data_IF_703165463365
#
_entry.id   IF_703165463365
#
_cell.length_a   1.000
_cell.length_b   1.000
_cell.length_c   1.000
_cell.angle_alpha   90.00
_cell.angle_beta   90.00
_cell.angle_gamma   90.00
#
_symmetry.space_group_name_H-M   'P 1'
#
loop_
_entity.id
_entity.type
_entity.pdbx_description
1 polymer ?
#
# COMPACT_ATOMS: atom_id res chain seq x y z
N UNK A 1 27.45 -16.97 17.72
CA UNK A 1 26.64 -16.57 16.73
C UNK A 1 26.28 -18.03 15.53
N UNK A 2 24.88 -18.43 15.17
CA UNK A 2 25.10 -19.72 13.99
C UNK A 2 25.23 -19.21 13.24
N UNK A 3 26.43 -20.33 12.44
CA UNK A 3 26.35 -19.95 10.86
C UNK A 3 25.02 -20.44 10.58
N UNK A 4 24.34 -19.51 9.66
CA UNK A 4 23.30 -20.20 8.41
C UNK A 4 23.76 -20.41 7.65
N UNK A 5 23.13 -21.72 7.12
CA UNK A 5 23.44 -22.06 5.75
C UNK A 5 22.64 -21.56 4.54
N UNK A 6 23.04 -21.54 3.01
CA UNK A 6 22.59 -20.45 2.41
C UNK A 6 21.15 -21.30 1.79
N UNK A 7 20.68 -22.41 2.56
CA UNK A 7 19.61 -22.55 2.20
C UNK A 7 18.62 -21.99 3.30
N UNK A 8 18.49 -21.50 4.62
CA UNK A 8 17.90 -21.29 5.57
C UNK A 8 17.96 -19.44 4.57
N UNK A 9 18.86 -18.78 4.58
CA UNK A 9 18.70 -17.61 4.39
C UNK A 9 18.28 -17.43 2.66
N UNK A 10 18.22 -18.30 1.95
CA UNK A 10 17.45 -18.38 0.67
C UNK A 10 15.84 -18.44 0.97
N UNK A 11 15.88 -19.04 2.28
CA UNK A 11 14.39 -19.49 2.26
C UNK A 11 13.46 -17.87 2.50
N UNK A 12 14.52 -17.07 3.47
CA UNK A 12 14.01 -16.08 4.62
C UNK A 12 14.10 -14.65 3.57
N UNK A 13 14.96 -14.93 2.51
CA UNK A 13 15.12 -13.56 1.52
C UNK A 13 14.53 -13.96 0.18
N UNK A 14 13.43 -15.13 -0.31
CA UNK A 14 12.51 -15.40 -1.04
C UNK A 14 11.22 -14.84 -0.30
N UNK A 15 11.15 -15.20 1.21
CA UNK A 15 9.82 -15.10 1.49
C UNK A 15 8.88 -13.67 1.33
N UNK A 16 9.59 -12.55 1.46
CA UNK A 16 8.92 -11.90 0.99
C UNK A 16 9.04 -11.46 -0.32
N UNK A 17 9.24 -11.77 -1.31
CA UNK A 17 9.85 -11.82 -2.82
C UNK A 17 8.23 -11.94 -3.07
N UNK A 18 8.04 -13.45 -3.04
CA UNK A 18 6.90 -14.65 -3.28
C UNK A 18 5.77 -13.73 -2.69
N UNK A 19 5.73 -13.31 -1.40
CA UNK A 19 4.68 -12.60 -1.23
C UNK A 19 3.86 -11.57 -2.13
N UNK A 20 5.38 -10.81 -2.81
CA UNK A 20 5.04 -9.66 -3.43
C UNK A 20 4.76 -9.94 -5.48
N UNK A 21 5.14 -11.31 -5.64
CA UNK A 21 5.73 -11.20 -7.03
C UNK A 21 4.54 -11.62 -7.57
N UNK A 22 3.57 -10.68 -7.71
CA UNK A 22 2.39 -11.26 -9.23
C UNK A 22 2.03 -9.42 -9.11
N UNK A 23 1.57 -9.72 -10.51
CA UNK A 23 1.06 -7.95 -10.76
C UNK A 23 -0.11 -7.56 -10.09
N UNK A 24 -0.75 -8.23 -9.85
CA UNK A 24 -2.23 -7.53 -8.63
C UNK A 24 -1.32 -7.04 -7.66
N UNK A 25 -0.70 -7.91 -7.24
CA UNK A 25 -0.05 -7.69 -5.76
C UNK A 25 1.00 -6.20 -5.95
N UNK A 26 2.20 -5.95 -6.73
CA UNK A 26 2.72 -4.90 -7.23
C UNK A 26 1.99 -3.52 -7.63
N UNK A 27 1.13 -3.86 -7.81
CA UNK A 27 0.02 -2.80 -8.46
C UNK A 27 -0.52 -2.09 -6.96
N UNK A 28 -0.95 -2.68 -6.00
CA UNK A 28 -1.45 -2.52 -4.89
C UNK A 28 -0.11 -1.48 -4.08
N UNK A 29 0.69 -2.28 -4.10
CA UNK A 29 2.16 -1.70 -3.23
C UNK A 29 2.34 -0.19 -4.04
N UNK A 30 2.20 -0.01 -5.47
CA UNK A 30 2.34 1.25 -6.03
C UNK A 30 1.23 1.99 -5.54
N UNK A 31 -0.01 1.33 -5.53
CA UNK A 31 -1.13 2.37 -5.78
C UNK A 31 -1.19 2.73 -3.73
N UNK A 32 -0.48 1.85 -2.85
CA UNK A 32 -0.42 2.51 -1.41
C UNK A 32 0.41 3.50 -1.76
N UNK A 33 2.00 3.38 -2.09
CA UNK A 33 3.31 3.79 -1.91
C UNK A 33 4.19 3.99 -0.88
N UNK A 34 4.23 4.99 -0.46
CA UNK A 34 4.94 5.22 0.89
C UNK A 34 3.89 6.13 2.13
N UNK A 35 2.69 6.03 1.38
CA UNK A 35 1.60 6.53 2.71
C UNK A 35 0.69 5.35 2.99
N UNK A 36 -0.60 5.93 3.18
CA UNK A 36 -1.65 5.10 3.32
C UNK A 36 -3.01 5.17 2.36
N UNK A 37 -3.48 3.96 2.46
CA UNK A 37 -4.61 3.70 1.67
C UNK A 37 -6.23 2.92 2.43
N UNK A 38 -6.91 3.47 2.06
CA UNK A 38 -7.95 2.62 2.34
C UNK A 38 -8.50 1.92 1.23
N UNK A 39 -9.57 0.58 1.71
CA UNK A 39 -9.78 0.19 0.07
C UNK A 39 -10.41 0.91 -0.69
N UNK A 40 -11.61 1.57 -0.54
CA UNK A 40 -12.37 2.73 -1.46
C UNK A 40 -11.56 3.02 -2.11
N UNK A 41 -10.37 3.73 -1.78
CA UNK A 41 -9.31 4.64 -2.65
C UNK A 41 -8.30 3.89 -3.77
N UNK A 42 -8.30 2.31 -3.34
CA UNK A 42 -7.05 1.45 -4.04
C UNK A 42 -8.45 0.74 -4.95
N UNK A 43 -9.90 0.91 -4.73
CA UNK A 43 -10.74 0.50 -5.82
C UNK A 43 -11.04 2.10 -7.26
N UNK A 44 -11.05 2.88 -6.45
CA UNK A 44 -10.84 3.67 -7.78
C UNK A 44 -9.61 4.24 -8.32
N UNK A 45 -8.39 4.15 -7.87
CA UNK A 45 -7.23 3.74 -8.12
C UNK A 45 -6.96 3.08 -9.84
N UNK A 46 -7.44 1.74 -9.01
CA UNK A 46 -7.36 0.21 -9.92
C UNK A 46 -8.26 -0.37 -10.69
N UNK A 47 -9.83 0.48 -10.25
CA UNK A 47 -10.67 0.18 -11.03
C UNK A 47 -11.27 -1.46 -11.28
N UNK A 48 -10.27 -1.87 -9.49
CA UNK A 48 -10.70 -3.52 -9.46
C UNK A 48 -12.45 -3.37 -8.60
N UNK A 49 -12.76 -4.57 -8.23
CA UNK A 49 -13.87 -4.99 -7.59
C UNK A 49 -13.27 -5.19 -5.78
N UNK A 50 -13.32 -4.86 -4.78
CA UNK A 50 -13.24 -4.61 -3.59
C UNK A 50 -13.03 -5.92 -3.15
N UNK A 51 -13.50 -7.15 -3.97
CA UNK A 51 -13.46 -8.47 -2.79
C UNK A 51 -12.28 -8.57 -3.38
N UNK A 52 -12.07 -8.09 -4.77
CA UNK A 52 -10.79 -8.70 -5.40
C UNK A 52 -9.50 -8.06 -4.57
N UNK A 53 -9.36 -6.92 -4.55
CA UNK A 53 -8.49 -6.12 -3.72
C UNK A 53 -8.43 -6.64 -2.20
N UNK A 54 -9.62 -7.07 -1.41
CA UNK A 54 -9.85 -7.74 -0.02
C UNK A 54 -8.75 -8.77 -0.32
N UNK A 55 -9.29 -9.60 -1.33
CA UNK A 55 -8.36 -10.60 -1.44
C UNK A 55 -6.87 -10.89 -1.21
N UNK A 56 -6.01 -9.88 -2.38
CA UNK A 56 -4.69 -9.23 -2.03
C UNK A 56 -4.51 -8.88 -0.81
N UNK A 57 -5.44 -7.91 0.21
CA UNK A 57 -4.69 -7.57 0.95
C UNK A 57 -4.61 -8.02 2.12
N UNK A 58 -5.15 -9.29 2.14
CA UNK A 58 -5.26 -10.04 3.16
C UNK A 58 -4.07 -11.15 3.13
N UNK A 59 -3.86 -11.42 1.93
CA UNK A 59 -2.37 -11.95 1.78
C UNK A 59 -0.90 -11.44 1.92
N UNK A 60 -1.22 -10.24 1.29
CA UNK A 60 -0.33 -9.30 1.63
C UNK A 60 -0.22 -8.70 3.50
N UNK A 61 -1.14 -8.86 3.88
CA UNK A 61 -0.98 -8.65 5.39
C UNK A 61 -0.33 -10.24 6.58
N UNK A 62 -1.07 -11.28 5.88
CA UNK A 62 -0.57 -12.23 6.48
C UNK A 62 0.63 -12.76 5.97
N UNK A 63 1.57 -12.36 5.17
CA UNK A 63 2.88 -12.02 4.63
C UNK A 63 3.90 -11.00 5.33
N UNK A 64 2.92 -9.97 6.38
CA UNK A 64 3.75 -9.34 6.93
C UNK A 64 4.08 -7.96 5.93
N UNK A 65 3.50 -8.11 5.09
CA UNK A 65 4.09 -7.00 4.01
C UNK A 65 3.47 -5.45 4.65
N UNK A 66 2.06 -6.28 4.26
CA UNK A 66 1.22 -4.60 5.04
C UNK A 66 0.80 -4.72 6.69
N UNK A 67 0.68 -3.50 6.83
CA UNK A 67 0.19 -3.25 8.47
C UNK A 67 -0.95 -2.40 8.01
N UNK A 68 -2.04 -2.48 8.92
CA UNK A 68 -3.08 -1.58 8.53
C UNK A 68 -3.92 -1.08 9.54
N UNK A 69 -4.30 -0.19 9.73
CA UNK A 69 -4.82 1.03 10.81
C UNK A 69 -6.00 1.27 10.70
N UNK A 70 -7.17 1.42 12.05
CA UNK A 70 -8.24 1.60 11.44
C UNK A 70 -8.38 3.24 12.11
N UNK A 71 -9.33 3.64 11.09
CA UNK A 71 -9.97 4.77 11.92
C UNK A 71 -11.85 5.05 11.72
N UNK A 72 -12.43 5.21 12.56
CA UNK A 72 -14.07 4.64 12.46
C UNK A 72 -14.27 3.46 11.97
N UNK A 73 -15.01 3.85 10.39
CA UNK A 73 -15.58 2.30 9.67
C UNK A 73 -13.80 2.27 8.58
N UNK A 74 -13.28 3.11 8.92
CA UNK A 74 -12.17 3.12 7.55
C UNK A 74 -11.45 2.24 8.20
N UNK A 75 -10.52 1.30 7.26
CA UNK A 75 -9.14 0.68 7.65
C UNK A 75 -8.46 1.19 6.30
N UNK A 76 -6.96 1.77 6.87
CA UNK A 76 -6.13 2.35 6.11
C UNK A 76 -4.85 1.35 5.66
N UNK A 77 -4.22 0.54 4.76
CA UNK A 77 -3.39 0.03 4.61
C UNK A 77 -1.91 0.55 4.38
N UNK A 78 -0.92 0.29 4.74
CA UNK A 78 0.46 0.80 4.47
C UNK A 78 1.42 0.07 4.86
N UNK A 79 2.81 0.00 3.67
CA UNK A 79 3.64 -0.86 4.34
C UNK A 79 4.29 -0.91 5.29
N UNK A 80 4.79 -1.97 5.37
CA UNK A 80 5.28 -2.45 7.04
C UNK A 80 6.67 -1.92 7.35
N UNK A 81 7.28 -2.39 6.08
CA UNK A 81 8.83 -1.24 6.02
C UNK A 81 8.92 -0.60 4.68
N UNK A 82 9.38 0.44 5.27
CA UNK A 82 9.43 1.86 3.67
C UNK A 82 10.78 1.00 2.76
N UNK A 83 11.47 -0.22 3.14
CA UNK A 83 12.41 -1.19 2.20
C UNK A 83 11.71 -2.04 1.79
N UNK A 84 10.09 -2.14 1.28
CA UNK A 84 9.61 -3.08 0.33
C UNK A 84 9.32 -2.13 -0.56
N UNK A 85 9.45 -0.49 -0.56
CA UNK A 85 8.79 0.23 -1.33
C UNK A 85 10.44 0.39 -2.50
N UNK A 86 11.46 0.12 -1.58
CA UNK A 86 13.00 0.46 -2.32
C UNK A 86 12.89 -1.11 -2.91
N UNK A 87 12.38 -1.93 -2.78
CA UNK A 87 12.50 -3.52 -3.50
C UNK A 87 11.66 -3.32 -4.96
N UNK A 88 10.59 -2.59 -4.70
CA UNK A 88 9.79 -2.71 -6.07
C UNK A 88 10.47 -1.26 -6.94
N UNK A 89 11.13 -0.70 -6.65
CA UNK A 89 12.11 0.15 -7.34
C UNK A 89 12.63 -0.14 -7.88
N UNK A 90 13.96 -1.26 -7.17
CA UNK A 90 14.85 -1.62 -7.69
C UNK A 90 14.34 -2.70 -8.78
N UNK A 91 12.91 -3.38 -8.81
CA UNK A 91 12.59 -4.05 -9.40
C UNK A 91 12.66 -3.17 -10.90
N UNK A 92 11.79 -2.42 -10.79
CA UNK A 92 11.14 -1.48 -11.96
C UNK A 92 12.03 -0.80 -12.44
N UNK A 93 14.07 -0.83 -12.00
CA UNK A 93 15.08 -0.40 -12.90
C UNK A 93 15.27 -2.02 -13.39
N UNK A 94 15.16 -2.87 -13.09
CA UNK A 94 15.58 -3.65 -13.92
C UNK A 94 14.81 -4.23 -15.17
N UNK A 95 13.25 -3.62 -14.64
CA UNK A 95 12.24 -4.17 -16.54
C UNK A 95 12.45 -2.44 -16.72
N UNK A 96 13.77 -1.77 -16.71
CA UNK A 96 13.62 -0.22 -17.61
C UNK A 96 12.68 1.07 -17.29
N UNK A 97 11.96 0.74 -16.02
CA UNK A 97 11.15 1.50 -15.79
C UNK A 97 11.66 2.52 -14.75
N UNK A 98 11.74 3.61 -15.13
CA UNK A 98 12.55 5.19 -14.24
C UNK A 98 11.73 5.46 -12.74
N UNK A 99 12.26 5.70 -12.10
CA UNK A 99 11.89 5.45 -10.51
C UNK A 99 11.08 6.85 -10.80
N UNK A 100 11.13 7.97 -11.31
CA UNK A 100 9.94 9.04 -11.99
C UNK A 100 8.77 8.33 -12.04
N UNK A 101 8.77 7.55 -12.69
CA UNK A 101 7.21 7.09 -13.59
C UNK A 101 6.72 6.05 -12.43
N UNK A 102 7.33 5.85 -11.58
CA UNK A 102 6.82 4.83 -10.74
C UNK A 102 6.59 5.30 -9.32
N UNK A 103 7.20 6.66 -8.92
CA UNK A 103 6.95 7.96 -8.00
C UNK A 103 5.17 8.51 -8.69
N UNK A 104 5.19 9.21 -9.62
CA UNK A 104 4.27 9.52 -10.20
C UNK A 104 3.26 8.53 -9.85
N UNK A 105 3.05 7.39 -10.23
CA UNK A 105 2.14 6.46 -9.83
C UNK A 105 1.95 5.94 -8.55
N UNK A 106 2.18 6.27 -7.25
CA UNK A 106 2.59 6.29 -6.23
C UNK A 106 2.20 7.50 -4.95
N UNK A 107 1.99 8.67 -6.11
CA UNK A 107 1.81 9.79 -5.80
C UNK A 107 0.35 10.09 -5.34
N UNK A 108 -0.14 9.51 -4.48
CA UNK A 108 -1.96 8.68 -4.34
C UNK A 108 -2.61 10.49 -3.91
N UNK A 109 -3.19 10.59 -5.14
CA UNK A 109 -4.02 12.10 -5.15
C UNK A 109 -5.10 11.87 -4.04
N UNK A 110 -5.62 12.48 -3.70
CA UNK A 110 -6.86 12.15 -2.96
C UNK A 110 -7.76 12.39 -4.13
N UNK A 111 -8.71 11.25 -4.00
CA UNK A 111 -10.03 10.48 -4.85
C UNK A 111 -10.60 11.17 -4.72
N UNK A 112 -11.68 11.97 -5.42
CA UNK A 112 -13.18 12.45 -5.17
C UNK A 112 -14.24 11.63 -4.83
N UNK A 113 -14.04 10.46 -5.34
CA UNK A 113 -14.84 9.33 -5.31
C UNK A 113 -15.14 8.49 -4.24
N UNK A 114 -13.98 8.56 -3.17
CA UNK A 114 -13.66 8.01 -1.64
C UNK A 114 -14.08 9.00 -0.87
N UNK A 115 -14.94 8.54 0.15
CA UNK A 115 -15.47 9.43 1.41
C UNK A 115 -14.74 9.39 2.80
N UNK A 116 -13.71 8.52 2.27
CA UNK A 116 -12.71 8.70 3.72
C UNK A 116 -12.08 9.75 3.98
N UNK A 117 -11.41 10.18 5.53
CA UNK A 117 -10.87 11.15 6.03
C UNK A 117 -9.95 11.78 5.09
N UNK A 118 -8.88 10.86 4.80
CA UNK A 118 -8.30 10.94 3.75
C UNK A 118 -7.69 11.44 2.20
N UNK A 119 -9.09 10.99 1.74
CA UNK A 119 -9.74 11.37 0.38
C UNK A 119 -10.94 12.39 0.13
N UNK A 120 -10.81 12.66 1.52
CA UNK A 120 -12.44 13.69 1.75
C UNK A 120 -12.24 14.64 2.74
N UNK A 121 -10.47 15.62 2.63
CA UNK A 121 -10.29 16.23 3.59
C UNK A 121 -11.05 17.74 3.81
N UNK A 122 -12.03 17.45 2.82
CA UNK A 122 -12.96 18.75 2.89
C UNK A 122 -14.21 19.03 4.16
N UNK A 123 -14.27 17.39 3.92
CA UNK A 123 -15.36 17.22 4.57
C UNK A 123 -14.94 17.89 6.61
N UNK A 124 -13.64 17.14 6.61
CA UNK A 124 -13.02 17.05 7.91
C UNK A 124 -12.85 18.31 8.61
N UNK A 125 -11.99 19.29 7.51
CA UNK A 125 -11.69 20.54 8.45
C UNK A 125 -13.29 21.21 8.53
N UNK A 126 -14.12 21.58 7.75
CA UNK A 126 -15.44 21.77 7.94
C UNK A 126 -15.81 21.15 8.93
N UNK A 127 -16.04 19.95 10.08
CA UNK A 127 -16.46 19.42 11.10
C UNK A 127 -15.26 20.16 11.97
N UNK A 128 -13.70 20.20 11.98
CA UNK A 128 -13.27 20.79 12.54
C UNK A 128 -13.45 22.29 13.09
N UNK A 129 -13.96 23.03 11.64
CA UNK A 129 -14.08 24.37 12.37
C UNK A 129 -15.63 24.27 13.13
N UNK A 130 -16.55 23.75 13.15
CA UNK A 130 -17.57 23.91 13.96
C UNK A 130 -17.16 23.64 15.02
N UNK A 131 -16.32 22.27 15.73
CA UNK A 131 -15.77 22.33 16.52
C UNK A 131 -15.33 23.25 17.37
N UNK A 132 -14.01 24.54 16.81
CA UNK A 132 -13.54 25.46 17.16
C UNK A 132 -14.21 26.56 17.45
N UNK A 133 -15.07 26.81 16.49
CA UNK A 133 -16.48 27.76 16.98
C UNK A 133 -17.33 27.24 18.20
N UNK A 134 -18.15 26.30 18.52
CA UNK A 134 -18.34 26.37 19.68
C UNK A 134 -17.86 26.24 21.09
#
# INVERSE_FOLDING_TARGET
MKKQDISQISEQIAAPLQAIASPPRVAILLAIGRGEACVCHLEAALGWRQAYISQHLMALRKADVLSDRREGRYVFYRLKDASLFDLVLASARLSGIPAESVSALSNTQTNPACECPQCSPAVIPMRSLKVKTT
#
